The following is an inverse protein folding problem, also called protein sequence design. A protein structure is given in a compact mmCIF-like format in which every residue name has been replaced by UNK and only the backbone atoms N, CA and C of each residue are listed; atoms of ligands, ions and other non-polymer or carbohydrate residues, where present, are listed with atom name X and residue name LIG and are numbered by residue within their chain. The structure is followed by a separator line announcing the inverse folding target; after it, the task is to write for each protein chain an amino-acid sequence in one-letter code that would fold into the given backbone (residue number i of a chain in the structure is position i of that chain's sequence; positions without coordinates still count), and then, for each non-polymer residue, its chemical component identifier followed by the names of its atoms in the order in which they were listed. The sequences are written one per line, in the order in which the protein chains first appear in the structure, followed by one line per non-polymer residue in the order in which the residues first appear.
data_IF_886559245311
#
_entry.id   IF_886559245311
#
_cell.length_a   1.000
_cell.length_b   1.000
_cell.length_c   1.000
_cell.angle_alpha   90.00
_cell.angle_beta   90.00
_cell.angle_gamma   90.00
#
_symmetry.space_group_name_H-M   'P 1'
#
loop_
_entity.id
_entity.type
_entity.pdbx_description
1 polymer ?
#
# COMPACT_ATOMS: atom_id res chain seq x y z
N UNK A 1 -25.80 -19.16 0.84
CA UNK A 1 -25.59 -17.45 0.76
C UNK A 1 -24.79 -17.29 -0.21
N UNK A 2 -25.28 -16.47 -0.76
CA UNK A 2 -24.16 -15.57 -1.87
C UNK A 2 -23.16 -14.74 -0.63
N UNK A 3 -21.75 -14.60 -0.96
CA UNK A 3 -21.13 -14.20 0.03
C UNK A 3 -21.21 -12.56 -0.38
N UNK A 4 -21.43 -11.72 0.92
CA UNK A 4 -21.14 -10.69 0.23
C UNK A 4 -20.06 -9.97 0.62
N UNK A 5 -20.20 -8.61 -0.65
CA UNK A 5 -18.88 -8.24 -1.05
C UNK A 5 -18.48 -7.55 0.19
N UNK A 6 -17.49 -7.63 0.93
CA UNK A 6 -16.45 -7.16 1.82
C UNK A 6 -15.08 -6.76 2.25
N UNK A 7 -15.04 -5.82 2.74
CA UNK A 7 -13.54 -5.26 2.70
C UNK A 7 -13.22 -5.03 4.20
N UNK A 8 -11.45 -5.51 4.27
CA UNK A 8 -11.41 -5.10 5.26
C UNK A 8 -10.33 -3.81 5.56
N UNK A 9 -10.67 -3.06 6.96
CA UNK A 9 -10.15 -1.23 6.47
C UNK A 9 -8.70 -1.27 7.44
N UNK A 10 -7.72 -0.62 6.66
CA UNK A 10 -6.68 -0.65 7.44
C UNK A 10 -6.26 0.94 6.56
N UNK A 11 -5.14 1.46 7.11
CA UNK A 11 -4.10 2.61 6.83
C UNK A 11 -2.80 2.43 7.19
N UNK A 12 -1.86 3.60 6.89
CA UNK A 12 -0.59 3.47 6.97
C UNK A 12 -0.69 4.46 8.32
N UNK A 13 0.02 3.76 9.51
CA UNK A 13 0.13 4.71 10.87
C UNK A 13 0.58 5.29 10.92
N UNK A 14 1.77 5.67 10.18
CA UNK A 14 2.72 6.86 9.84
C UNK A 14 1.79 8.14 9.71
N UNK A 15 0.73 7.79 9.23
CA UNK A 15 0.10 9.20 8.79
C UNK A 15 -0.88 9.46 9.66
N UNK A 16 -1.39 8.98 10.57
CA UNK A 16 -2.28 9.31 11.58
C UNK A 16 -1.61 9.85 12.88
N UNK A 17 -0.09 10.17 12.69
CA UNK A 17 -0.02 10.04 14.11
C UNK A 17 1.38 12.11 13.69
N UNK A 18 1.36 13.04 13.93
CA UNK A 18 1.98 13.89 14.27
C UNK A 18 3.55 13.91 14.21
N UNK A 19 3.87 13.13 15.24
CA UNK A 19 5.10 12.96 15.70
C UNK A 19 5.61 11.25 14.96
N UNK A 20 4.69 10.27 14.67
CA UNK A 20 4.64 9.12 14.09
C UNK A 20 5.17 8.31 15.25
N UNK A 21 5.11 8.68 16.85
CA UNK A 21 5.25 8.12 17.90
C UNK A 21 4.33 6.69 17.50
N UNK A 22 4.82 5.65 18.17
CA UNK A 22 4.01 4.06 18.51
C UNK A 22 2.51 4.22 18.83
N UNK A 23 2.88 4.91 20.30
CA UNK A 23 1.49 5.10 20.93
C UNK A 23 0.40 6.22 20.23
N UNK A 24 1.30 7.51 19.49
CA UNK A 24 0.40 8.59 18.65
C UNK A 24 -0.31 7.52 17.81
N UNK A 25 0.54 6.59 16.84
CA UNK A 25 -0.26 5.79 15.52
C UNK A 25 -1.48 4.65 16.25
N UNK A 26 -1.23 3.75 17.03
CA UNK A 26 -1.79 3.03 17.95
C UNK A 26 -3.34 3.76 18.21
N UNK A 27 -3.16 4.95 19.63
CA UNK A 27 -4.45 5.55 19.65
C UNK A 27 -5.08 6.21 18.74
N UNK A 28 -4.14 6.81 17.84
CA UNK A 28 -5.13 7.68 16.34
C UNK A 28 -6.34 6.12 15.85
N UNK A 29 -5.64 4.68 15.39
CA UNK A 29 -5.98 4.09 14.98
C UNK A 29 -7.76 3.19 15.95
N UNK A 30 -7.20 3.09 17.00
CA UNK A 30 -8.04 2.48 18.33
C UNK A 30 -9.13 3.58 18.22
N UNK A 31 -9.43 4.85 18.28
CA UNK A 31 -10.28 5.80 18.52
C UNK A 31 -10.59 6.02 17.10
N UNK A 32 -10.64 5.81 15.97
CA UNK A 32 -11.46 5.46 15.01
C UNK A 32 -11.80 4.42 14.50
N UNK A 33 -11.66 3.65 15.42
CA UNK A 33 -12.06 1.99 15.60
C UNK A 33 -11.78 0.82 14.21
N UNK A 34 -9.99 1.36 13.73
CA UNK A 34 -9.78 0.21 12.77
C UNK A 34 -8.48 -0.86 13.73
N UNK A 35 -8.84 -1.89 13.28
CA UNK A 35 -8.05 -3.11 13.80
C UNK A 35 -6.73 -3.17 12.88
N UNK A 36 -6.65 -3.15 11.85
CA UNK A 36 -5.33 -3.57 11.04
C UNK A 36 -4.62 -1.65 10.61
N UNK A 37 -3.30 -1.82 10.42
CA UNK A 37 -2.41 -0.75 10.16
C UNK A 37 -1.78 -1.21 9.63
N UNK A 38 -1.18 -0.72 8.03
CA UNK A 38 0.34 -0.81 7.82
C UNK A 38 1.25 -0.13 8.46
N UNK A 39 2.59 -0.59 8.65
CA UNK A 39 3.62 -0.62 9.05
C UNK A 39 4.74 0.17 8.28
N UNK A 40 4.91 1.71 8.18
CA UNK A 40 6.03 1.56 7.53
C UNK A 40 6.94 2.88 7.97
N UNK A 41 6.26 4.25 8.64
CA UNK A 41 7.56 4.35 9.81
C UNK A 41 7.08 4.59 10.94
N UNK A 42 7.72 4.65 11.94
CA UNK A 42 7.39 4.26 13.49
C UNK A 42 8.69 4.83 14.67
N UNK A 43 8.13 5.62 15.47
CA UNK A 43 9.30 6.10 16.40
C UNK A 43 9.03 5.33 17.89
N UNK A 44 9.41 4.23 18.20
CA UNK A 44 9.29 3.28 19.04
C UNK A 44 10.02 3.50 20.33
N UNK A 45 10.84 5.14 20.62
CA UNK A 45 11.61 5.46 21.48
C UNK A 45 12.82 5.99 21.07
N UNK A 46 13.25 5.82 19.96
CA UNK A 46 14.84 6.26 19.50
C UNK A 46 14.34 6.80 18.28
N UNK A 47 13.58 7.78 18.44
CA UNK A 47 13.58 8.32 17.24
C UNK A 47 12.45 7.44 15.71
N UNK A 48 12.17 8.22 15.01
CA UNK A 48 11.25 7.86 14.02
C UNK A 48 12.44 6.94 13.18
N UNK A 49 11.72 5.77 12.74
CA UNK A 49 12.72 4.94 11.45
C UNK A 49 11.94 4.24 10.24
N UNK A 50 12.27 4.01 9.21
CA UNK A 50 11.25 3.12 8.47
C UNK A 50 11.54 1.43 9.14
N UNK A 51 10.33 0.63 9.17
CA UNK A 51 10.15 -0.68 9.69
C UNK A 51 11.47 -1.11 9.29
N UNK A 52 12.16 -1.31 8.12
CA UNK A 52 13.50 -1.74 7.95
C UNK A 52 14.65 -2.04 8.73
N UNK A 53 14.67 -0.79 9.44
CA UNK A 53 15.77 -0.12 10.57
C UNK A 53 15.34 -0.43 11.85
N UNK A 54 14.43 -0.72 12.50
CA UNK A 54 13.79 -1.68 13.90
C UNK A 54 15.19 -2.26 14.35
N UNK A 55 15.43 -2.30 15.58
CA UNK A 55 16.27 -3.25 16.15
C UNK A 55 15.31 -4.42 17.04
N UNK A 56 15.64 -4.85 17.75
CA UNK A 56 14.49 -5.88 18.50
C UNK A 56 13.72 -5.71 19.41
N UNK A 57 14.50 -4.89 20.07
CA UNK A 57 13.91 -4.15 21.27
C UNK A 57 12.75 -3.33 20.81
N UNK A 58 12.85 -2.56 19.50
CA UNK A 58 11.69 -1.77 19.57
C UNK A 58 10.26 -2.57 18.87
N UNK A 59 11.22 -3.60 17.95
CA UNK A 59 10.06 -4.67 17.84
C UNK A 59 8.99 -4.96 18.59
N UNK A 60 9.95 -5.76 19.69
CA UNK A 60 9.26 -6.11 21.12
C UNK A 60 8.26 -5.38 22.14
N UNK A 61 8.88 -3.72 21.42
CA UNK A 61 8.33 -2.54 22.16
C UNK A 61 6.41 -2.21 21.31
N UNK A 62 6.60 -2.49 19.77
CA UNK A 62 5.75 -2.16 19.01
C UNK A 62 4.86 -3.33 19.40
N UNK A 63 5.28 -4.54 19.35
CA UNK A 63 4.39 -5.94 19.65
C UNK A 63 3.27 -5.91 20.77
N UNK A 64 4.20 -5.31 22.35
CA UNK A 64 3.34 -4.76 22.68
C UNK A 64 1.89 -3.44 22.93
N UNK A 65 2.84 -2.77 22.77
CA UNK A 65 1.76 -1.65 22.07
C UNK A 65 0.60 -2.15 21.46
N UNK A 66 0.83 -3.02 20.63
CA UNK A 66 -0.01 -3.69 19.42
C UNK A 66 -1.03 -4.79 20.43
N UNK A 67 -0.64 -4.93 21.15
CA UNK A 67 -1.47 -6.08 21.94
C UNK A 67 -2.19 -5.16 22.86
N UNK A 68 -1.92 -4.03 23.68
CA UNK A 68 -2.42 -2.94 24.58
C UNK A 68 -3.46 -2.23 23.65
N UNK A 69 -3.09 -1.79 22.09
CA UNK A 69 -4.51 -1.43 21.61
C UNK A 69 -5.12 -2.26 20.22
N UNK A 70 -5.12 -3.17 20.76
CA UNK A 70 -5.85 -4.34 19.89
C UNK A 70 -6.22 -4.41 18.62
N UNK A 71 -4.35 -3.92 18.01
CA UNK A 71 -3.79 -4.05 16.39
C UNK A 71 -3.18 -4.70 16.04
N UNK A 72 -3.28 -4.57 14.84
CA UNK A 72 -2.52 -6.00 14.06
C UNK A 72 -1.79 -5.44 13.14
N UNK A 73 -0.50 -5.76 12.31
CA UNK A 73 0.10 -5.22 11.32
C UNK A 73 -1.07 -5.87 10.30
N UNK A 74 -1.75 -4.85 9.10
CA UNK A 74 -1.93 -5.42 7.63
C UNK A 74 -0.94 -6.20 6.98
N UNK A 75 0.27 -4.55 6.95
CA UNK A 75 1.38 -4.97 5.75
C UNK A 75 2.62 -4.63 6.12
N UNK A 76 3.67 -4.90 6.21
CA UNK A 76 5.03 -4.51 5.79
C UNK A 76 5.00 -3.26 4.90
N UNK A 77 4.93 -2.00 5.19
CA UNK A 77 5.18 -0.74 4.27
C UNK A 77 6.22 -0.92 3.67
N UNK A 78 7.20 -1.42 3.53
CA UNK A 78 8.30 -1.74 2.96
C UNK A 78 8.87 -1.15 1.52
N UNK A 79 10.38 -0.18 1.57
CA UNK A 79 10.61 0.26 0.57
C UNK A 79 11.26 -0.93 -0.59
N UNK A 80 11.16 -2.03 -0.34
CA UNK A 80 11.06 -2.96 -1.18
C UNK A 80 11.36 -2.87 -3.05
N UNK A 81 12.33 -2.63 -3.83
CA UNK A 81 12.02 -2.52 -5.21
C UNK A 81 12.31 -0.53 -5.43
N UNK A 82 12.09 0.35 -3.90
CA UNK A 82 12.71 1.92 -4.27
C UNK A 82 14.30 1.98 -4.83
N UNK A 83 14.76 1.34 -5.33
CA UNK A 83 16.20 1.55 -5.58
C UNK A 83 16.08 1.51 -7.46
N UNK A 84 17.15 1.80 -7.73
CA UNK A 84 17.89 1.74 -9.50
C UNK A 84 17.50 0.72 -10.10
N UNK A 85 17.09 0.11 -10.84
CA UNK A 85 17.25 -1.22 -11.66
C UNK A 85 18.34 -1.53 -12.51
N UNK A 86 19.20 -0.36 -12.75
CA UNK A 86 20.14 -0.25 -13.64
C UNK A 86 21.28 0.26 -12.83
N UNK A 87 22.42 0.19 -12.64
CA UNK A 87 24.02 0.99 -12.47
C UNK A 87 24.32 2.13 -13.25
N UNK A 88 23.54 2.82 -13.85
CA UNK A 88 23.79 3.70 -14.64
C UNK A 88 23.61 5.41 -14.37
N UNK A 89 24.28 6.35 -14.22
CA UNK A 89 24.00 7.46 -13.63
C UNK A 89 23.12 8.41 -15.05
N UNK A 90 22.09 8.71 -14.47
CA UNK A 90 20.91 9.08 -14.79
C UNK A 90 20.31 10.77 -14.34
N UNK A 91 21.37 11.27 -13.37
CA UNK A 91 20.44 12.49 -13.27
C UNK A 91 19.47 12.20 -11.71
N UNK A 92 19.48 11.22 -11.11
CA UNK A 92 19.15 10.96 -9.97
C UNK A 92 19.23 10.79 -9.02
N UNK A 93 18.86 10.53 -7.36
CA UNK A 93 19.68 10.58 -5.98
C UNK A 93 19.55 9.23 -5.68
N UNK A 94 18.14 8.73 -6.41
CA UNK A 94 18.36 6.90 -6.38
C UNK A 94 19.41 5.81 -5.70
N UNK A 95 19.48 5.31 -5.03
CA UNK A 95 20.47 4.42 -4.48
C UNK A 95 20.22 2.98 -5.80
N UNK A 96 21.58 2.46 -6.00
CA UNK A 96 21.48 1.26 -7.13
C UNK A 96 22.32 0.29 -5.92
N UNK A 97 21.52 -0.94 -5.83
CA UNK A 97 21.64 -1.84 -5.31
C UNK A 97 22.56 -3.36 -5.86
N UNK A 98 23.23 -4.27 -6.15
CA UNK A 98 23.53 -5.24 -6.84
C UNK A 98 22.31 -6.43 -6.38
N UNK A 99 21.94 -6.69 -7.47
CA UNK A 99 20.19 -7.79 -6.99
C UNK A 99 20.33 -8.53 -6.08
N UNK A 100 21.55 -9.45 -6.46
CA UNK A 100 21.78 -10.65 -5.62
C UNK A 100 21.78 -10.37 -4.21
N UNK A 101 22.60 -9.28 -3.70
CA UNK A 101 22.90 -8.70 -2.54
C UNK A 101 21.64 -7.99 -1.83
N UNK A 102 20.78 -7.26 -2.67
CA UNK A 102 19.34 -6.68 -2.18
C UNK A 102 18.11 -8.23 -1.65
N UNK A 103 18.27 -9.14 -2.69
CA UNK A 103 17.74 -10.16 -2.48
C UNK A 103 17.93 -10.27 -0.87
N UNK A 104 19.51 -10.86 -0.55
CA UNK A 104 19.72 -11.42 0.04
C UNK A 104 19.33 -10.93 1.37
N UNK A 105 19.59 -9.85 1.77
CA UNK A 105 20.03 -8.78 2.50
C UNK A 105 18.26 -8.06 2.71
N UNK A 106 18.15 -7.70 1.75
CA UNK A 106 16.44 -6.21 1.99
C UNK A 106 15.78 -7.25 2.01
N UNK A 107 15.60 -8.18 0.96
CA UNK A 107 14.15 -8.65 1.13
C UNK A 107 13.54 -9.71 1.77
N UNK A 108 15.19 -10.38 2.41
CA UNK A 108 15.45 -11.11 3.42
C UNK A 108 14.73 -10.64 4.82
N UNK A 109 14.97 -9.53 4.74
CA UNK A 109 14.58 -8.53 6.60
C UNK A 109 13.68 -8.43 5.94
N UNK A 110 12.65 -8.15 4.93
CA UNK A 110 11.56 -7.40 5.25
C UNK A 110 10.29 -9.02 5.34
N UNK A 111 10.60 -10.50 4.98
CA UNK A 111 10.10 -11.41 5.25
C UNK A 111 10.42 -11.84 6.47
N UNK A 112 11.84 -11.52 7.46
CA UNK A 112 11.75 -11.67 9.08
C UNK A 112 11.04 -11.20 9.72
N UNK A 113 10.62 -9.60 9.30
CA UNK A 113 9.79 -8.55 9.99
C UNK A 113 8.26 -8.96 9.39
N UNK A 114 7.56 -9.33 8.47
CA UNK A 114 6.89 -9.64 8.51
C UNK A 114 6.42 -11.23 9.45
N UNK A 115 7.69 -12.05 9.75
CA UNK A 115 6.59 -13.09 10.46
C UNK A 115 6.74 -12.38 12.12
N UNK A 116 7.85 -11.44 11.84
CA UNK A 116 8.01 -10.78 13.58
C UNK A 116 6.49 -10.04 13.63
N UNK A 117 6.25 -9.67 12.96
CA UNK A 117 4.68 -8.90 13.05
C UNK A 117 3.70 -9.25 12.63
N UNK A 118 3.34 -11.06 12.68
CA UNK A 118 2.96 -11.62 12.29
C UNK A 118 1.50 -11.39 11.29
N UNK A 119 2.30 -10.58 10.19
CA UNK A 119 1.49 -10.59 8.89
C UNK A 119 1.78 -11.49 7.57
N UNK A 120 1.13 -11.38 6.95
CA UNK A 120 1.41 -12.09 5.39
C UNK A 120 2.07 -11.50 4.37
N UNK A 121 1.44 -9.91 4.47
CA UNK A 121 2.17 -8.74 3.41
C UNK A 121 2.87 -8.21 3.48
N UNK A 122 3.51 -7.93 2.39
CA UNK A 122 4.84 -7.48 2.37
C UNK A 122 4.34 -6.14 0.95
N UNK A 123 4.26 -5.01 1.27
CA UNK A 123 4.31 -4.21 -0.19
C UNK A 123 5.75 -3.61 -0.55
N UNK A 124 5.62 -3.88 -1.81
CA UNK A 124 7.38 -3.49 -2.42
C UNK A 124 6.70 -2.69 -3.78
N UNK A 125 7.89 -2.46 -4.73
CA UNK A 125 7.90 -1.71 -5.88
C UNK A 125 8.23 -2.42 -7.05
N UNK A 126 8.23 -1.63 -8.16
CA UNK A 126 8.98 -2.59 -9.58
C UNK A 126 10.43 -1.65 -10.07
N UNK A 127 10.93 -1.30 -8.92
CA UNK A 127 12.22 -0.63 -9.14
C UNK A 127 12.17 0.57 -10.07
N UNK A 128 13.32 1.74 -10.11
CA UNK A 128 13.33 2.96 -11.11
C UNK A 128 13.72 2.41 -12.13
N UNK A 129 13.35 2.64 -13.20
CA UNK A 129 13.93 3.07 -14.68
C UNK A 129 14.64 4.11 -15.04
N UNK A 130 16.14 4.17 -15.41
CA UNK A 130 17.06 5.53 -15.71
C UNK A 130 16.03 6.23 -16.52
N UNK A 131 15.77 7.42 -15.88
CA UNK A 131 15.00 8.71 -16.33
C UNK A 131 15.33 8.88 -18.03
N UNK A 132 14.33 9.02 -18.36
CA UNK A 132 13.94 8.95 -19.60
C UNK A 132 13.73 7.92 -20.85
N UNK A 133 13.89 6.51 -20.12
CA UNK A 133 13.64 5.75 -20.33
C UNK A 133 12.21 5.62 -20.96
N UNK A 134 11.76 4.83 -21.75
CA UNK A 134 10.54 3.74 -21.88
C UNK A 134 10.83 2.77 -21.20
N UNK A 135 9.96 2.87 -19.59
CA UNK A 135 9.62 1.76 -18.83
C UNK A 135 9.31 0.54 -19.66
N UNK A 136 8.67 0.29 -20.68
CA UNK A 136 8.93 -1.03 -21.12
C UNK A 136 9.75 -1.94 -21.37
N UNK A 137 10.78 -1.22 -22.21
CA UNK A 137 12.32 -1.64 -22.36
C UNK A 137 12.68 -2.45 -21.33
N UNK A 138 12.11 -2.04 -20.36
CA UNK A 138 12.86 -2.90 -18.49
C UNK A 138 11.59 -3.77 -18.28
N UNK A 139 10.76 -4.19 -18.79
CA UNK A 139 9.73 -4.93 -18.25
C UNK A 139 10.68 -6.56 -17.87
N UNK A 140 11.31 -7.11 -18.67
CA UNK A 140 11.99 -8.26 -18.36
C UNK A 140 12.84 -8.41 -17.01
N UNK A 141 13.62 -7.58 -17.02
CA UNK A 141 14.66 -7.82 -16.27
C UNK A 141 13.43 -7.38 -14.53
N UNK A 142 12.33 -6.75 -15.06
CA UNK A 142 11.76 -6.62 -13.84
C UNK A 142 10.98 -7.39 -13.28
N UNK A 143 10.61 -8.50 -14.21
CA UNK A 143 9.80 -9.93 -14.44
C UNK A 143 11.18 -10.88 -13.72
N UNK A 144 12.12 -11.04 -14.38
CA UNK A 144 13.41 -11.62 -13.33
C UNK A 144 13.61 -11.43 -12.24
N UNK A 145 13.39 -10.05 -11.88
CA UNK A 145 13.98 -9.78 -10.16
C UNK A 145 12.85 -10.11 -9.54
N UNK A 146 11.50 -9.55 -9.37
CA UNK A 146 10.46 -9.87 -9.13
C UNK A 146 9.87 -11.49 -9.26
N UNK A 147 10.31 -11.91 -10.06
CA UNK A 147 10.02 -13.57 -9.84
C UNK A 147 10.60 -13.95 -8.77
N UNK A 148 11.97 -13.75 -8.44
CA UNK A 148 13.00 -14.29 -7.33
C UNK A 148 12.60 -13.61 -5.72
N UNK A 149 11.92 -12.57 -5.90
CA UNK A 149 11.46 -12.28 -4.84
C UNK A 149 9.97 -12.85 -4.83
N UNK A 150 9.13 -13.28 -5.21
CA UNK A 150 8.32 -13.72 -5.39
C UNK A 150 8.49 -15.07 -4.58
N UNK A 151 9.15 -15.77 -5.34
CA UNK A 151 10.27 -17.15 -4.71
C UNK A 151 10.25 -16.87 -3.77
N UNK A 152 11.15 -16.18 -2.88
CA UNK A 152 11.74 -16.05 -1.46
C UNK A 152 10.56 -16.06 -0.82
N UNK A 153 9.21 -15.27 -0.79
CA UNK A 153 8.63 -14.83 -0.34
C UNK A 153 7.02 -15.96 -0.05
N UNK A 154 7.18 -16.80 -1.30
CA UNK A 154 6.56 -18.07 -1.26
C UNK A 154 7.18 -19.04 -0.62
N UNK A 155 8.15 -19.25 -0.42
CA UNK A 155 8.85 -20.24 0.94
C UNK A 155 9.18 -19.88 2.00
N UNK A 156 8.43 -18.44 1.99
CA UNK A 156 8.47 -17.92 3.48
C UNK A 156 6.88 -18.21 4.17
N UNK A 157 6.18 -18.77 3.43
CA UNK A 157 4.59 -18.52 3.31
C UNK A 157 4.17 -17.22 3.82
N UNK A 158 4.64 -15.95 2.30
CA UNK A 158 4.25 -14.56 2.60
C UNK A 158 3.67 -14.55 1.22
N UNK A 159 3.06 -13.31 0.81
CA UNK A 159 2.35 -12.30 -0.08
C UNK A 159 3.40 -11.11 -0.75
N UNK A 160 4.13 -11.00 -1.58
CA UNK A 160 4.80 -9.59 -2.02
C UNK A 160 3.95 -8.89 -2.99
N UNK A 161 3.63 -8.04 -2.60
CA UNK A 161 1.74 -6.74 -3.60
C UNK A 161 3.00 -5.87 -3.73
N UNK A 162 2.83 -5.97 -5.11
CA UNK A 162 3.79 -4.29 -5.85
C UNK A 162 2.59 -3.38 -6.37
N UNK A 163 3.01 -2.22 -5.37
CA UNK A 163 2.35 -0.97 -5.88
C UNK A 163 2.73 -0.26 -7.11
N UNK A 164 1.58 0.30 -7.77
CA UNK A 164 1.24 1.05 -8.95
C UNK A 164 2.07 2.17 -8.82
N UNK A 165 3.42 2.86 -8.93
CA UNK A 165 3.60 4.48 -8.80
C UNK A 165 4.72 4.56 -9.32
N UNK A 166 4.32 6.22 -9.66
CA UNK A 166 5.40 6.93 -10.69
C UNK A 166 6.55 6.58 -10.69
N UNK A 167 7.19 6.96 -12.19
CA UNK A 167 8.65 6.70 -12.02
C UNK A 167 9.38 5.07 -12.12
N UNK A 168 8.76 4.22 -11.68
CA UNK A 168 9.09 2.81 -11.42
C UNK A 168 8.44 2.51 -12.83
N UNK A 169 9.24 1.01 -13.14
CA UNK A 169 8.84 0.19 -14.21
C UNK A 169 7.39 -0.03 -14.34
N UNK A 170 6.71 -0.11 -13.38
CA UNK A 170 5.38 -0.25 -12.98
C UNK A 170 4.85 0.58 -12.99
N UNK A 171 4.84 1.76 -13.63
CA UNK A 171 4.09 3.21 -13.31
C UNK A 171 2.37 3.42 -13.40
N UNK A 172 2.02 2.12 -14.01
CA UNK A 172 0.97 2.03 -14.75
C UNK A 172 0.46 0.49 -14.57
N UNK A 173 -0.81 0.32 -14.96
CA UNK A 173 -2.00 -0.96 -14.28
C UNK A 173 -1.52 -1.84 -16.04
N UNK A 174 -1.20 -1.36 -16.83
CA UNK A 174 -1.19 -2.42 -18.10
C UNK A 174 0.30 -2.91 -17.96
N UNK A 175 1.38 -2.33 -17.71
CA UNK A 175 2.70 -2.62 -17.42
C UNK A 175 2.63 -3.61 -16.28
N UNK A 176 2.25 -2.81 -14.87
CA UNK A 176 2.11 -4.10 -13.91
C UNK A 176 1.57 -5.46 -13.95
N UNK A 177 0.37 -5.29 -15.14
CA UNK A 177 -0.72 -6.76 -15.17
C UNK A 177 0.30 -7.75 -16.34
N UNK A 178 1.35 -7.06 -16.81
CA UNK A 178 2.21 -7.54 -17.77
C UNK A 178 3.43 -8.06 -16.80
N UNK A 179 4.05 -7.53 -16.37
CA UNK A 179 5.02 -8.14 -15.22
C UNK A 179 4.45 -9.21 -14.31
N UNK A 180 2.96 -9.25 -13.83
CA UNK A 180 2.27 -10.24 -12.75
C UNK A 180 1.82 -11.25 -13.75
N UNK A 181 1.59 -11.43 -15.03
CA UNK A 181 1.31 -12.08 -16.21
C UNK A 181 2.34 -12.68 -16.13
N UNK A 182 3.99 -12.81 -16.55
CA UNK A 182 4.80 -13.15 -17.05
C UNK A 182 5.68 -13.82 -15.88
N UNK A 183 5.96 -12.61 -14.12
CA UNK A 183 6.10 -13.87 -13.13
C UNK A 183 5.28 -15.20 -12.64
N UNK A 184 4.14 -15.41 -12.98
CA UNK A 184 3.49 -16.30 -12.56
C UNK A 184 3.92 -16.89 -11.65
N UNK A 185 3.66 -16.32 -10.76
CA UNK A 185 4.29 -16.52 -8.88
C UNK A 185 3.25 -16.23 -8.15
N UNK A 186 2.28 -17.30 -7.36
CA UNK A 186 1.40 -17.24 -7.06
C UNK A 186 1.59 -16.14 -5.27
N UNK A 187 2.65 -15.90 -5.02
CA UNK A 187 2.94 -14.85 -4.10
C UNK A 187 3.26 -13.54 -4.24
N UNK A 188 2.68 -13.70 -5.67
CA UNK A 188 3.13 -11.70 -6.23
C UNK A 188 1.82 -11.52 -6.53
N UNK A 189 1.08 -10.24 -6.31
CA UNK A 189 -0.04 -9.70 -6.04
C UNK A 189 0.14 -8.80 -6.69
N UNK A 190 -0.66 -7.85 -7.12
CA UNK A 190 -0.98 -6.16 -7.45
C UNK A 190 -1.70 -4.96 -6.41
N UNK A 191 -0.97 -3.97 -5.92
CA UNK A 191 -1.73 -2.77 -5.36
C UNK A 191 -1.73 -2.07 -6.14
N UNK A 192 -2.93 -1.52 -6.30
CA UNK A 192 -3.71 -0.56 -6.94
C UNK A 192 -3.89 0.34 -6.22
N UNK A 193 -3.42 1.84 -6.54
CA UNK A 193 -3.19 3.43 -6.35
C UNK A 193 -4.01 3.98 -7.24
N UNK A 194 -5.11 4.40 -7.17
CA UNK A 194 -5.69 5.41 -7.93
C UNK A 194 -5.48 6.64 -8.15
N UNK A 195 -5.12 7.16 -7.37
CA UNK A 195 -4.32 8.61 -6.40
C UNK A 195 -2.93 9.05 -7.25
N UNK A 196 -2.25 7.46 -7.39
CA UNK A 196 -0.97 7.69 -8.20
C UNK A 196 -0.76 7.57 -9.53
N UNK A 197 -2.22 7.62 -9.78
CA UNK A 197 -2.66 7.09 -11.61
C UNK A 197 -3.04 8.72 -12.11
N UNK A 198 -3.68 9.80 -11.20
CA UNK A 198 -4.48 10.66 -11.19
C UNK A 198 -3.27 11.47 -10.82
N UNK A 199 -2.51 11.72 -9.97
CA UNK A 199 -1.28 12.49 -10.01
C UNK A 199 -0.60 12.90 -11.17
N UNK A 200 -0.53 11.34 -12.00
CA UNK A 200 0.44 11.48 -12.88
C UNK A 200 -0.19 11.89 -14.24
N UNK A 201 -2.19 12.41 -14.14
CA UNK A 201 -2.55 13.16 -15.14
C UNK A 201 -3.67 12.59 -15.76
N UNK A 202 -3.83 10.90 -15.05
CA UNK A 202 -4.82 10.17 -15.60
C UNK A 202 -5.80 10.82 -15.51
N UNK A 203 -7.35 10.60 -16.28
CA UNK A 203 -8.77 10.55 -15.87
C UNK A 203 -9.19 9.72 -15.35
N UNK A 204 -10.39 10.25 -14.58
CA UNK A 204 -11.59 8.92 -13.82
C UNK A 204 -11.46 7.90 -15.22
N UNK A 205 -11.87 7.79 -16.15
CA UNK A 205 -12.21 7.01 -17.43
C UNK A 205 -10.88 5.95 -17.59
N UNK A 206 -9.34 6.76 -17.81
CA UNK A 206 -8.28 6.02 -17.60
C UNK A 206 -8.21 5.60 -16.49
N UNK A 207 -7.85 5.62 -15.31
CA UNK A 207 -7.58 5.46 -14.43
C UNK A 207 -8.63 4.00 -14.05
N UNK A 208 -9.81 3.75 -14.35
CA UNK A 208 -10.70 2.66 -14.63
C UNK A 208 -9.92 1.66 -15.60
N UNK A 209 -10.15 2.01 -16.70
CA UNK A 209 -9.17 1.23 -17.39
C UNK A 209 -7.50 0.92 -17.41
N UNK A 210 -6.67 1.43 -16.33
CA UNK A 210 -5.28 0.85 -15.74
C UNK A 210 -6.27 -0.16 -14.70
N UNK A 211 -7.87 0.26 -13.68
CA UNK A 211 -7.85 -0.92 -13.09
C UNK A 211 -8.12 -2.02 -13.37
N UNK A 212 -9.09 -2.02 -14.99
CA UNK A 212 -9.36 -3.23 -15.60
C UNK A 212 -8.18 -4.02 -15.84
N UNK A 213 -6.99 -3.50 -15.97
CA UNK A 213 -5.82 -4.21 -16.35
C UNK A 213 -5.85 -5.47 -15.64
N UNK A 214 -5.28 -4.60 -14.30
CA UNK A 214 -4.52 -5.21 -13.19
C UNK A 214 -5.38 -6.41 -12.19
N UNK A 215 -6.84 -6.05 -12.26
CA UNK A 215 -7.76 -6.77 -12.18
C UNK A 215 -7.54 -8.71 -11.85
N UNK A 216 -6.58 -9.06 -12.60
CA UNK A 216 -6.31 -10.36 -12.73
C UNK A 216 -5.45 -10.78 -11.50
N UNK A 217 -4.24 -9.94 -11.09
CA UNK A 217 -3.32 -9.87 -10.09
C UNK A 217 -3.78 -9.33 -9.17
N UNK A 218 -5.06 -8.47 -8.98
CA UNK A 218 -5.30 -7.63 -7.82
C UNK A 218 -4.94 -8.40 -6.16
N UNK A 219 -4.39 -8.17 -5.51
CA UNK A 219 -4.12 -8.51 -4.02
C UNK A 219 -5.18 -7.32 -3.06
N UNK A 220 -4.63 -6.17 -2.86
CA UNK A 220 -5.73 -4.85 -2.02
C UNK A 220 -4.88 -3.46 -2.67
N UNK A 221 -5.82 -2.48 -2.13
CA UNK A 221 -5.76 -1.29 -2.80
C UNK A 221 -4.97 -0.80 -1.36
N UNK A 222 -4.48 0.84 -2.42
CA UNK A 222 -4.29 1.98 -1.40
C UNK A 222 -5.53 2.94 -1.74
N UNK A 223 -5.33 3.75 -0.82
CA UNK A 223 -6.63 4.69 -0.92
C UNK A 223 -6.26 5.80 -0.85
N UNK A 224 -5.88 6.74 -1.64
CA UNK A 224 -5.69 7.81 -1.58
C UNK A 224 -6.47 8.67 -2.86
N UNK A 225 -6.60 9.92 -2.83
CA UNK A 225 -7.31 10.17 -4.43
C UNK A 225 -6.35 11.93 -4.50
N UNK A 226 -6.71 12.43 -5.63
CA UNK A 226 -5.74 13.53 -6.34
C UNK A 226 -7.07 14.73 -7.21
N UNK A 227 -6.87 15.57 -6.37
CA UNK A 227 -7.56 16.94 -7.28
C UNK A 227 -6.28 17.44 -8.65
N UNK A 228 -6.88 17.12 -9.60
CA UNK A 228 -6.26 18.04 -10.32
C UNK A 228 -6.00 19.47 -10.32
N UNK A 229 -5.04 20.08 -10.20
CA UNK A 229 -5.04 21.20 -10.68
C UNK A 229 -5.76 22.15 -11.97
N UNK A 230 -6.39 23.35 -12.03
CA UNK A 230 -7.09 23.62 -13.60
C UNK A 230 -5.60 23.68 -14.35
N UNK A 231 -5.79 22.64 -15.68
CA UNK A 231 -4.77 22.85 -16.89
C UNK A 231 -3.82 21.43 -16.44
N UNK A 232 -3.96 20.68 -15.68
CA UNK A 232 -3.35 19.31 -15.07
C UNK A 232 -3.16 18.90 -17.22
N UNK A 233 -1.54 18.19 -17.43
CA UNK A 233 -1.63 17.44 -18.38
C UNK A 233 -0.74 16.26 -18.36
N UNK A 234 -0.60 14.62 -18.79
CA UNK A 234 -0.02 13.96 -18.60
C UNK A 234 1.55 14.27 -18.03
N UNK A 235 2.25 14.07 -17.33
CA UNK A 235 3.28 14.40 -16.93
C UNK A 235 3.80 12.43 -16.88
N UNK A 236 5.37 12.99 -17.59
CA UNK A 236 6.40 12.09 -17.98
C UNK A 236 7.17 11.95 -16.57
N UNK A 237 7.21 12.38 -15.66
CA UNK A 237 8.39 12.42 -13.99
C UNK A 237 6.73 13.43 -13.07
N UNK A 238 7.12 12.46 -12.08
CA UNK A 238 6.64 12.94 -11.32
C UNK A 238 7.11 13.88 -9.54
N UNK A 239 7.35 15.13 -9.59
CA UNK A 239 8.15 15.81 -8.77
C UNK A 239 7.30 16.33 -7.36
N UNK A 240 7.95 16.93 -5.80
CA UNK A 240 7.30 16.60 -5.18
C UNK A 240 6.18 18.34 -4.87
N UNK A 241 6.31 19.32 -5.62
CA UNK A 241 5.17 19.77 -5.70
C UNK A 241 3.65 19.49 -6.21
N UNK A 242 3.66 18.36 -7.44
CA UNK A 242 2.80 17.60 -8.00
C UNK A 242 1.84 16.69 -6.58
N UNK A 243 3.09 16.54 -5.66
CA UNK A 243 2.37 15.61 -4.65
C UNK A 243 1.14 16.74 -3.57
N UNK A 244 1.24 17.93 -3.72
CA UNK A 244 0.73 18.50 -2.57
C UNK A 244 -0.87 18.41 -2.99
N UNK A 245 -1.28 17.83 -3.69
CA UNK A 245 -3.22 17.93 -4.33
C UNK A 245 -3.30 16.66 -4.06
N UNK A 246 -3.14 15.74 -2.82
CA UNK A 246 -4.06 14.96 -2.81
C UNK A 246 -5.49 15.11 -1.82
N UNK A 247 -6.00 14.55 -1.44
CA UNK A 247 -7.79 14.87 -0.99
C UNK A 247 -8.07 13.50 -0.42
N UNK A 248 -9.24 13.76 0.21
CA UNK A 248 -10.02 12.55 0.65
C UNK A 248 -10.73 11.64 -0.73
N UNK A 249 -10.60 10.44 -0.67
CA UNK A 249 -11.44 9.75 -1.76
C UNK A 249 -12.86 10.26 -2.71
N UNK A 250 -13.44 10.69 -1.91
CA UNK A 250 -14.81 11.16 -2.64
C UNK A 250 -14.66 12.22 -2.81
N UNK A 251 -13.63 13.10 -2.93
CA UNK A 251 -13.68 14.85 -3.07
C UNK A 251 -12.66 14.49 -4.42
N UNK A 252 -11.85 13.66 -4.94
CA UNK A 252 -10.94 14.17 -5.73
C UNK A 252 -11.51 12.98 -7.23
N UNK A 253 -10.47 13.19 -7.98
CA UNK A 253 -10.76 13.44 -9.75
C UNK A 253 -10.11 11.86 -10.07
N UNK A 254 -10.03 10.83 -9.11
CA UNK A 254 -9.56 9.27 -9.25
C UNK A 254 -11.03 8.22 -10.08
N UNK A 255 -12.32 9.35 -9.40
CA UNK A 255 -13.06 8.12 -9.68
C UNK A 255 -13.58 6.72 -8.84
N UNK A 256 -13.10 6.98 -8.08
CA UNK A 256 -13.51 5.24 -6.76
C UNK A 256 -14.65 4.82 -7.04
N UNK A 257 -15.86 5.57 -7.29
CA UNK A 257 -17.33 5.48 -7.39
C UNK A 257 -17.37 4.01 -8.77
N UNK A 258 -16.70 4.75 -9.32
CA UNK A 258 -16.72 3.72 -10.91
C UNK A 258 -15.62 2.28 -10.62
N UNK A 259 -14.35 2.64 -10.00
CA UNK A 259 -13.88 1.28 -9.81
C UNK A 259 -14.63 0.46 -8.80
N UNK A 260 -15.21 0.91 -7.39
CA UNK A 260 -15.59 0.14 -6.57
C UNK A 260 -16.95 -0.52 -6.85
N UNK A 261 -17.52 -0.15 -7.53
CA UNK A 261 -18.53 -0.91 -9.01
C UNK A 261 -17.95 -2.05 -9.43
N UNK A 262 -17.32 -1.89 -9.87
CA UNK A 262 -16.45 -3.36 -10.49
C UNK A 262 -15.71 -4.26 -9.87
N UNK A 263 -15.07 -3.34 -8.57
CA UNK A 263 -14.16 -4.65 -7.58
C UNK A 263 -15.57 -5.33 -6.56
N UNK A 264 -16.57 -4.67 -6.20
CA UNK A 264 -17.23 -4.86 -5.61
C UNK A 264 -17.96 -6.52 -6.69
N UNK A 265 -18.10 -7.21 -7.66
CA UNK A 265 -18.24 -7.90 -8.59
C UNK A 265 -16.91 -8.76 -8.33
N UNK A 266 -16.02 -8.26 -8.01
CA UNK A 266 -14.71 -9.42 -7.47
C UNK A 266 -14.70 -9.69 -6.20
N UNK A 267 -14.61 -8.95 -5.38
CA UNK A 267 -14.30 -8.94 -3.81
C UNK A 267 -14.61 -10.49 -3.53
N UNK A 268 -15.83 -11.28 -3.53
CA UNK A 268 -16.20 -12.34 -3.10
C UNK A 268 -15.64 -13.36 -3.42
N UNK A 269 -15.06 -13.61 -4.51
CA UNK A 269 -14.04 -13.89 -4.84
C UNK A 269 -12.27 -14.04 -4.45
N UNK A 270 -12.33 -12.36 -4.25
CA UNK A 270 -10.55 -12.31 -3.93
C UNK A 270 -10.44 -12.63 -2.50
N UNK A 271 -11.78 -11.99 -1.75
CA UNK A 271 -11.40 -11.77 -0.68
C UNK A 271 -11.51 -13.64 0.29
N UNK A 272 -12.28 -14.78 -0.51
CA UNK A 272 -12.17 -15.72 -0.15
C UNK A 272 -10.64 -16.56 -0.88
N UNK A 273 -9.80 -15.93 -1.72
CA UNK A 273 -8.25 -16.20 -2.27
C UNK A 273 -7.03 -15.86 -1.26
N UNK A 274 -8.61 -15.01 -0.35
CA UNK A 274 -6.85 -13.80 0.45
C UNK A 274 -6.52 -14.54 1.48
N UNK A 275 -7.74 -15.28 2.36
CA UNK A 275 -8.43 -15.62 3.73
C UNK A 275 -8.19 -17.15 3.49
N UNK A 276 -7.88 -17.84 2.29
CA UNK A 276 -6.99 -19.09 2.40
C UNK A 276 -5.46 -19.04 2.28
N UNK A 277 -4.82 -17.84 2.38
CA UNK A 277 -3.92 -17.54 2.52
C UNK A 277 -3.23 -17.02 4.05
N UNK A 278 -4.23 -16.99 4.59
CA UNK A 278 -3.87 -16.58 6.10
C UNK A 278 -4.05 -14.93 6.13
N UNK A 279 -4.55 -13.94 4.88
CA UNK A 279 -4.92 -12.60 4.99
C UNK A 279 -6.32 -12.42 5.54
N UNK A 280 -6.37 -11.43 6.68
CA UNK A 280 -7.80 -11.27 7.27
C UNK A 280 -8.78 -10.75 6.20
N UNK A 281 -8.59 -10.83 4.90
CA UNK A 281 -9.30 -10.02 3.51
C UNK A 281 -9.30 -9.44 2.85
N UNK A 282 -9.81 -8.85 1.81
CA UNK A 282 -9.16 -7.30 0.62
C UNK A 282 -9.33 -6.59 1.84
N UNK A 283 -7.69 -5.93 1.78
CA UNK A 283 -7.36 -5.05 2.88
C UNK A 283 -7.74 -3.70 1.70
N UNK A 284 -8.83 -2.69 2.17
CA UNK A 284 -8.42 -1.55 1.72
C UNK A 284 -7.61 -0.30 2.82
N UNK A 285 -6.16 0.04 2.25
CA UNK A 285 -5.16 0.53 3.16
C UNK A 285 -5.11 2.17 2.61
N UNK A 286 -5.81 2.82 3.90
CA UNK A 286 -5.80 4.22 3.64
C UNK A 286 -4.09 4.85 3.63
N UNK A 287 -4.04 5.63 2.36
CA UNK A 287 -2.66 6.37 2.54
C UNK A 287 -3.07 8.04 2.19
N UNK A 288 -3.73 8.65 3.14
CA UNK A 288 -4.53 9.87 2.78
C UNK A 288 -3.40 11.00 1.97
N UNK A 289 -2.34 11.26 2.54
CA UNK A 289 -1.63 12.63 2.33
C UNK A 289 -1.99 13.86 1.98
N UNK A 290 -3.13 14.10 3.00
CA UNK A 290 -4.04 15.16 2.95
C UNK A 290 -3.47 16.21 3.63
N UNK A 291 -2.56 16.57 4.30
CA UNK A 291 -1.53 18.13 4.69
C UNK A 291 -0.24 18.57 4.22
N UNK A 292 -0.19 17.37 3.17
CA UNK A 292 1.13 17.46 2.80
C UNK A 292 2.10 15.66 1.96
N UNK A 293 2.12 15.71 0.72
CA UNK A 293 2.46 14.63 0.83
C UNK A 293 3.74 14.57 0.32
N UNK A 294 4.70 13.82 0.55
CA UNK A 294 5.67 13.80 0.11
C UNK A 294 6.51 12.39 0.17
N UNK A 295 7.85 12.18 -0.63
CA UNK A 295 8.36 10.97 -0.47
C UNK A 295 8.73 10.03 0.11
N UNK A 296 9.09 10.33 1.54
CA UNK A 296 9.41 10.05 2.94
C UNK A 296 8.08 9.84 3.74
N UNK A 297 6.98 9.63 3.17
CA UNK A 297 6.26 9.46 4.07
C UNK A 297 4.85 10.09 4.05
N UNK A 298 3.87 10.19 3.72
CA UNK A 298 2.33 11.08 3.74
C UNK A 298 2.76 11.52 5.08
N UNK A 299 1.80 12.47 5.44
CA UNK A 299 0.86 13.38 6.67
C UNK A 299 -0.38 13.43 6.49
N UNK A 300 -1.23 13.01 7.36
CA UNK A 300 -2.28 13.59 7.82
C UNK A 300 -2.41 14.10 9.03
N UNK A 301 -2.35 13.45 9.63
CA UNK A 301 -2.48 13.27 11.37
C UNK A 301 -3.76 12.60 11.69
N UNK A 302 -3.94 12.81 13.19
CA UNK A 302 -5.70 11.81 13.46
C UNK A 302 -6.63 12.57 12.70
N UNK A 303 -6.87 13.28 12.54
CA UNK A 303 -8.50 14.24 12.18
C UNK A 303 -8.25 14.47 10.82
N UNK A 304 -6.81 14.40 10.12
CA UNK A 304 -6.84 13.83 8.37
C UNK A 304 -6.77 12.48 7.76
N UNK A 305 -6.61 11.69 8.98
CA UNK A 305 -6.67 10.11 8.64
C UNK A 305 -8.26 9.86 8.93
N UNK A 306 -9.22 10.61 10.47
CA UNK A 306 -10.27 10.27 10.28
C UNK A 306 -11.06 11.12 9.45
N UNK A 307 -10.55 12.04 8.47
CA UNK A 307 -11.65 12.48 7.58
C UNK A 307 -11.24 11.08 6.35
N UNK A 308 -10.29 10.95 6.07
CA UNK A 308 -10.57 10.09 4.95
C UNK A 308 -10.96 8.91 4.93
N UNK A 309 -11.17 8.24 6.33
CA UNK A 309 -11.69 7.07 6.59
C UNK A 309 -13.37 7.45 6.79
N UNK A 310 -13.91 8.29 6.70
CA UNK A 310 -15.05 8.66 6.16
C UNK A 310 -15.46 9.23 5.34
N UNK A 311 -14.46 9.70 4.38
CA UNK A 311 -14.25 9.57 2.77
C UNK A 311 -14.99 8.60 2.15
N UNK A 312 -13.77 7.42 2.71
CA UNK A 312 -13.70 6.01 2.05
C UNK A 312 -15.07 5.17 2.26
N UNK A 313 -15.93 5.22 3.61
CA UNK A 313 -17.07 4.78 3.68
C UNK A 313 -17.80 5.15 3.20
N UNK A 314 -18.05 6.73 2.78
CA UNK A 314 -19.40 7.15 1.80
C UNK A 314 -18.88 6.46 0.36
N UNK A 315 -17.69 6.34 0.13
CA UNK A 315 -17.62 5.97 -1.55
C UNK A 315 -18.21 4.19 -1.31
N UNK A 316 -17.96 3.74 -0.05
CA UNK A 316 -18.17 2.23 0.30
C UNK A 316 -19.70 1.81 0.23
N UNK A 317 -20.26 2.84 0.66
CA UNK A 317 -21.85 2.81 1.06
C UNK A 317 -22.26 3.23 -0.30
N UNK A 318 -22.14 4.38 -0.96
CA UNK A 318 -22.70 4.28 -2.12
C UNK A 318 -22.48 3.25 -2.89
N UNK A 319 -21.27 2.36 -2.97
CA UNK A 319 -20.50 1.19 -3.91
C UNK A 319 -21.58 0.07 -2.92
N UNK A 320 -22.31 -0.11 -2.34
CA UNK A 320 -22.73 -0.95 -1.42
C UNK A 320 -21.28 -2.34 -1.11
N UNK A 321 -20.70 -1.90 -0.94
CA UNK A 321 -19.34 -2.68 -0.25
C UNK A 321 -19.29 -2.78 1.28
N UNK A 322 -19.46 -4.11 2.36
CA UNK A 322 -19.54 -4.06 3.39
C UNK A 322 -18.02 -4.03 4.09
N UNK A 323 -17.85 -3.16 5.26
CA UNK A 323 -16.95 -2.85 6.25
C UNK A 323 -17.35 -3.07 7.50
N UNK A 324 -16.60 -2.66 8.29
CA UNK A 324 -16.46 -2.84 9.45
C UNK A 324 -15.86 -1.93 10.27
N UNK A 325 -16.39 -1.30 11.18
CA UNK A 325 -15.32 -0.15 12.19
C UNK A 325 -15.81 -1.21 13.28
N UNK A 326 -14.43 -1.24 14.39
CA UNK A 326 -15.02 -1.60 15.75
C UNK A 326 -15.51 -0.25 16.60
N UNK A 327 -16.59 -1.02 17.40
CA UNK A 327 -17.12 -0.30 18.27
C UNK A 327 -16.88 -0.43 19.51
N UNK A 328 -17.56 0.11 20.48
CA UNK A 328 -16.88 -0.44 21.96
C UNK A 328 -17.58 -1.76 22.58
N UNK A 329 -18.68 -2.26 21.64
CA UNK A 329 -18.77 -3.58 22.19
C UNK A 329 -18.03 -4.90 21.28
N UNK A 330 -17.34 -4.57 20.15
CA UNK A 330 -16.37 -5.28 20.10
C UNK A 330 -15.13 -5.23 20.47
N UNK A 331 -14.68 -3.79 21.20
CA UNK A 331 -13.91 -4.23 22.13
C UNK A 331 -13.47 -4.79 23.64
N UNK A 332 -14.91 -4.51 24.08
CA UNK A 332 -15.16 -5.14 25.10
C UNK A 332 -14.92 -6.88 25.14
N UNK A 333 -15.88 -7.18 23.74
CA UNK A 333 -15.44 -8.76 24.06
C UNK A 333 -14.04 -9.12 23.38
N UNK A 334 -13.15 -8.86 22.60
CA UNK A 334 -12.07 -9.03 22.85
C UNK A 334 -11.11 -9.02 23.57
N UNK A 335 -11.24 -7.47 24.69
CA UNK A 335 -10.24 -7.52 26.03
C UNK A 335 -11.30 -7.78 27.57
N UNK A 336 -12.34 -8.15 27.27
CA UNK A 336 -13.22 -8.96 28.41
C UNK A 336 -13.18 -7.98 29.89
N UNK A 337 -13.40 -6.67 29.48
CA UNK A 337 -13.63 -6.03 30.58
C UNK A 337 -15.63 -5.27 30.23
#
# INVERSE_FOLDING_TARGET
MAQNAQVTLSGFGDEAANQKTAVQQFAAFAAIGLQYYSLRFIDAGDGIKNVMKLSKGEIQTIRHLEDEYGLNVASIGSPIGKVKLLDVEDGTKNAYVPFKKYLDKEVKKACELAHAFETKLIRGFSFYHPKGTDPWQHVSQVVDQLGQIAEMCLRSDLTYGVELEANLVGQNGEILAEIHRQVKNSALVLIFDAGNLTCQGYSAAEVLEQFRFMKAGLGWMHIKDYRHPEASKRQAHIDEETLKHFVPADIGDSGHEMIFKELRELLPKLDAKLRRRGIPGFIMDLEPHVKAGGQYGGFSGPDGMGVALRSLCRVLDFSKIDYHIRDFDDIVADRGF
#
